data_IF_921511415789
#
_entry.id   IF_921511415789
#
_cell.length_a   1.000
_cell.length_b   1.000
_cell.length_c   1.000
_cell.angle_alpha   90.00
_cell.angle_beta   90.00
_cell.angle_gamma   90.00
#
_symmetry.space_group_name_H-M   'P 1'
#
loop_
_entity.id
_entity.type
_entity.pdbx_description
1 polymer ?
#
# COMPACT_ATOMS: atom_id res chain seq x y z
N UNK A 1 0.35 -53.66 11.56
CA UNK A 1 -0.72 -53.18 11.14
C UNK A 1 -1.22 -51.70 11.25
N UNK A 2 -1.26 -50.49 10.39
CA UNK A 2 -2.15 -49.59 10.05
C UNK A 2 -1.91 -48.54 9.29
N UNK A 3 -2.14 -48.33 7.81
CA UNK A 3 -2.54 -47.72 6.40
C UNK A 3 -3.11 -46.62 7.20
N UNK A 4 -2.55 -45.11 6.68
CA UNK A 4 -3.31 -44.20 6.29
C UNK A 4 -2.04 -43.02 5.65
N UNK A 5 -2.63 -43.53 3.77
CA UNK A 5 -2.68 -42.75 2.82
C UNK A 5 -1.87 -41.69 3.35
N UNK A 6 -0.95 -41.39 2.03
CA UNK A 6 -0.96 -40.81 0.88
C UNK A 6 -1.89 -39.39 0.98
N UNK A 7 -1.46 -38.09 1.90
CA UNK A 7 -1.69 -36.79 1.52
C UNK A 7 -1.38 -36.12 0.55
N UNK A 8 -2.02 -35.98 -0.60
CA UNK A 8 -1.82 -35.43 -1.97
C UNK A 8 -1.38 -33.99 -1.29
N UNK A 9 -0.38 -33.78 -2.31
CA UNK A 9 -0.24 -32.05 -2.04
C UNK A 9 -1.51 -31.50 -2.52
N UNK A 10 -2.08 -30.33 -1.74
CA UNK A 10 -3.21 -29.48 -1.88
C UNK A 10 -2.94 -28.40 -3.02
N UNK A 11 -3.06 -28.60 -4.69
CA UNK A 11 -2.63 -28.08 -5.48
C UNK A 11 -3.68 -26.46 -5.72
N UNK A 12 -3.88 -26.06 -4.83
CA UNK A 12 -5.23 -24.98 -4.95
C UNK A 12 -4.28 -23.26 -4.52
N UNK A 13 -4.38 -22.52 -5.71
CA UNK A 13 -4.15 -21.36 -5.99
C UNK A 13 -4.76 -19.96 -6.20
N UNK A 14 -5.73 -20.20 -5.84
CA UNK A 14 -6.92 -19.40 -6.03
C UNK A 14 -8.15 -19.33 -5.36
N UNK A 15 -8.41 -17.78 -4.75
CA UNK A 15 -9.65 -17.78 -3.50
C UNK A 15 -10.98 -17.92 -4.57
N UNK A 16 -12.10 -17.89 -3.37
CA UNK A 16 -13.63 -17.92 -3.78
C UNK A 16 -14.31 -16.90 -4.90
N UNK A 17 -13.97 -15.89 -4.41
CA UNK A 17 -14.27 -14.63 -5.25
C UNK A 17 -13.83 -14.65 -7.16
N UNK A 18 -12.58 -15.39 -7.03
CA UNK A 18 -12.05 -14.75 -8.36
C UNK A 18 -12.51 -16.50 -9.28
N UNK A 19 -12.88 -17.30 -8.40
CA UNK A 19 -13.66 -18.29 -9.15
C UNK A 19 -14.83 -18.90 -9.58
N UNK A 20 -15.96 -17.61 -8.75
CA UNK A 20 -16.82 -17.17 -9.53
C UNK A 20 -16.35 -16.19 -10.40
N UNK A 21 -15.73 -15.60 -10.49
CA UNK A 21 -15.41 -14.34 -11.54
C UNK A 21 -14.64 -15.07 -12.88
N UNK A 22 -13.90 -16.30 -12.31
CA UNK A 22 -13.27 -16.70 -13.65
C UNK A 22 -14.24 -17.92 -14.63
N UNK A 23 -15.59 -17.96 -13.50
CA UNK A 23 -16.34 -18.88 -14.41
C UNK A 23 -17.27 -18.21 -15.41
N UNK A 24 -17.69 -16.98 -14.80
CA UNK A 24 -18.68 -16.15 -15.47
C UNK A 24 -18.46 -16.20 -16.46
N UNK A 25 -16.92 -15.20 -16.75
CA UNK A 25 -16.08 -14.80 -17.61
C UNK A 25 -15.75 -16.16 -18.46
N UNK A 26 -15.20 -17.02 -18.37
CA UNK A 26 -15.32 -18.59 -19.29
C UNK A 26 -16.78 -18.81 -19.88
N UNK A 27 -17.41 -19.28 -18.80
CA UNK A 27 -18.72 -19.17 -19.86
C UNK A 27 -19.10 -18.44 -21.05
N UNK A 28 -19.17 -17.50 -20.37
CA UNK A 28 -19.50 -16.17 -21.92
C UNK A 28 -18.64 -15.96 -22.95
N UNK A 29 -17.23 -16.54 -22.87
CA UNK A 29 -16.20 -16.79 -23.96
C UNK A 29 -16.53 -18.08 -24.55
N UNK A 30 -17.03 -19.22 -24.01
CA UNK A 30 -17.23 -20.28 -24.54
C UNK A 30 -18.70 -20.20 -25.06
N UNK A 31 -19.43 -19.94 -24.96
CA UNK A 31 -21.04 -19.75 -25.00
C UNK A 31 -21.19 -19.20 -26.48
N UNK A 32 -20.07 -17.76 -26.65
CA UNK A 32 -19.73 -17.11 -27.55
C UNK A 32 -19.02 -17.17 -28.70
N UNK A 33 -18.19 -17.95 -28.21
CA UNK A 33 -17.58 -18.82 -29.37
C UNK A 33 -18.05 -20.05 -30.00
N UNK A 34 -18.32 -20.88 -29.44
CA UNK A 34 -19.19 -21.56 -29.71
C UNK A 34 -20.74 -21.70 -30.78
N UNK A 35 -21.16 -20.31 -30.48
CA UNK A 35 -21.94 -19.89 -31.25
C UNK A 35 -21.62 -19.43 -33.02
N UNK A 36 -19.65 -19.28 -33.17
CA UNK A 36 -19.43 -18.56 -34.37
C UNK A 36 -18.36 -19.86 -35.04
N UNK A 37 -19.29 -20.04 -35.62
CA UNK A 37 -18.63 -21.55 -36.84
C UNK A 37 -17.07 -20.80 -37.99
N UNK A 38 -16.51 -19.83 -36.83
CA UNK A 38 -15.24 -19.65 -37.58
C UNK A 38 -14.01 -19.85 -36.10
N UNK A 39 -12.58 -19.48 -37.19
CA UNK A 39 -11.07 -19.69 -36.77
C UNK A 39 -11.72 -18.31 -35.16
N UNK A 40 -11.97 -17.65 -35.29
CA UNK A 40 -12.09 -16.67 -33.50
C UNK A 40 -13.25 -17.03 -33.04
N UNK A 41 -14.07 -17.92 -33.42
CA UNK A 41 -14.76 -18.59 -32.27
C UNK A 41 -13.98 -19.68 -31.76
N UNK A 42 -13.37 -20.00 -32.27
CA UNK A 42 -12.28 -21.52 -31.66
C UNK A 42 -11.72 -21.06 -31.07
N UNK A 43 -10.98 -19.84 -31.32
CA UNK A 43 -9.52 -19.42 -30.16
C UNK A 43 -10.34 -18.48 -28.81
N UNK A 44 -11.80 -18.02 -29.02
CA UNK A 44 -12.73 -17.72 -27.77
C UNK A 44 -12.81 -19.17 -27.00
N UNK A 45 -13.70 -19.99 -27.33
CA UNK A 45 -14.05 -21.49 -26.86
C UNK A 45 -12.50 -21.82 -26.32
N UNK A 46 -11.64 -21.73 -27.00
CA UNK A 46 -10.63 -22.00 -25.92
C UNK A 46 -9.98 -21.70 -25.15
N UNK A 47 -9.92 -20.02 -25.14
CA UNK A 47 -10.03 -19.04 -23.82
C UNK A 47 -10.71 -19.28 -22.67
N UNK A 48 -12.50 -19.69 -23.32
CA UNK A 48 -13.01 -19.65 -22.29
C UNK A 48 -13.05 -20.91 -21.29
N UNK A 49 -12.52 -21.96 -22.43
CA UNK A 49 -12.62 -23.28 -21.93
C UNK A 49 -11.23 -23.38 -20.65
N UNK A 50 -10.63 -22.98 -20.90
CA UNK A 50 -9.01 -22.41 -20.28
C UNK A 50 -9.42 -21.73 -18.87
N UNK A 51 -10.79 -20.90 -19.02
CA UNK A 51 -10.80 -19.87 -17.81
C UNK A 51 -11.82 -20.88 -16.88
N UNK A 52 -12.48 -21.84 -17.06
CA UNK A 52 -13.37 -23.19 -16.63
C UNK A 52 -12.75 -23.53 -15.90
N UNK A 53 -11.74 -24.19 -16.66
CA UNK A 53 -10.84 -24.83 -16.30
C UNK A 53 -10.02 -24.49 -15.08
N UNK A 54 -9.71 -23.11 -14.75
CA UNK A 54 -9.51 -22.79 -13.68
C UNK A 54 -10.29 -22.05 -12.34
N UNK A 55 -11.47 -21.91 -13.30
CA UNK A 55 -12.06 -22.07 -12.03
C UNK A 55 -12.59 -23.21 -11.38
N UNK A 56 -12.43 -24.44 -12.03
CA UNK A 56 -12.84 -25.82 -11.80
C UNK A 56 -11.51 -26.42 -10.61
N UNK A 57 -10.49 -26.56 -11.37
CA UNK A 57 -9.61 -26.83 -10.42
C UNK A 57 -8.28 -25.85 -9.41
N UNK A 58 -8.91 -24.81 -9.17
CA UNK A 58 -7.70 -23.50 -8.51
C UNK A 58 -6.24 -23.50 -8.94
N UNK A 59 -6.49 -23.93 -9.88
CA UNK A 59 -4.79 -24.27 -10.19
C UNK A 59 -4.63 -23.51 -12.23
N UNK A 60 -3.23 -22.82 -12.27
CA UNK A 60 -3.34 -22.20 -13.40
C UNK A 60 -1.45 -22.32 -13.72
N UNK A 61 -1.43 -22.74 -14.87
CA UNK A 61 0.01 -23.11 -15.04
C UNK A 61 1.08 -22.38 -15.29
N UNK A 62 0.75 -20.77 -15.45
CA UNK A 62 1.32 -19.94 -15.81
C UNK A 62 1.51 -19.54 -14.73
N UNK A 63 0.88 -19.33 -13.32
CA UNK A 63 1.08 -18.31 -12.44
C UNK A 63 1.80 -19.87 -11.53
N UNK A 64 1.84 -20.79 -11.85
CA UNK A 64 2.84 -21.80 -11.58
C UNK A 64 4.39 -21.70 -11.85
N UNK A 65 4.18 -21.73 -13.26
CA UNK A 65 5.83 -21.63 -13.87
C UNK A 65 6.26 -20.26 -13.52
N UNK A 66 5.68 -19.27 -12.92
CA UNK A 66 6.01 -17.58 -12.42
C UNK A 66 6.13 -17.86 -11.03
N UNK A 67 6.19 -18.97 -9.79
CA UNK A 67 5.93 -18.81 -8.48
C UNK A 67 5.30 -18.38 -7.61
N UNK A 68 4.04 -17.64 -8.19
CA UNK A 68 3.34 -16.89 -7.48
C UNK A 68 2.70 -17.67 -6.63
N UNK A 69 2.05 -17.75 -5.70
CA UNK A 69 1.63 -18.70 -4.92
C UNK A 69 -0.12 -17.59 -4.14
N UNK A 70 -1.14 -17.40 -4.99
CA UNK A 70 -1.98 -16.83 -3.95
C UNK A 70 -3.00 -17.53 -2.78
N UNK A 71 -2.76 -18.70 -2.98
CA UNK A 71 -3.99 -19.72 -2.22
C UNK A 71 -3.51 -19.37 -0.63
N UNK A 72 -3.55 -18.52 -0.43
CA UNK A 72 -2.98 -18.08 1.21
C UNK A 72 -4.24 -16.73 1.91
N UNK A 73 -4.89 -16.76 1.15
CA UNK A 73 -6.49 -15.90 1.41
C UNK A 73 -7.63 -16.19 2.49
N UNK A 74 -7.50 -17.95 2.13
CA UNK A 74 -8.52 -18.23 2.80
C UNK A 74 -8.38 -19.49 3.36
N UNK A 75 -7.83 -19.77 4.46
CA UNK A 75 -7.94 -20.91 5.52
C UNK A 75 -8.79 -20.65 6.96
N UNK A 76 -10.12 -21.32 6.99
CA UNK A 76 -10.70 -21.29 8.14
C UNK A 76 -10.36 -21.76 9.63
N UNK A 77 -8.90 -22.69 9.21
CA UNK A 77 -8.52 -23.73 10.73
C UNK A 77 -7.08 -22.96 11.04
N UNK A 78 -7.21 -21.98 11.20
CA UNK A 78 -5.82 -21.04 11.92
C UNK A 78 -5.91 -20.31 12.98
N UNK A 79 -5.90 -20.62 13.92
CA UNK A 79 -5.91 -19.39 15.39
C UNK A 79 -6.49 -18.10 14.89
N UNK A 80 -7.02 -17.34 15.20
CA UNK A 80 -7.40 -16.13 14.68
C UNK A 80 -6.63 -15.53 16.00
N UNK A 81 -5.68 -15.15 15.51
CA UNK A 81 -4.22 -14.02 16.45
C UNK A 81 -5.07 -12.66 16.47
N UNK A 82 -6.14 -12.25 17.65
CA UNK A 82 -7.31 -11.91 17.54
C UNK A 82 -6.56 -11.22 19.13
N UNK A 83 -5.60 -10.22 19.24
CA UNK A 83 -5.36 -10.07 20.69
C UNK A 83 -6.82 -9.79 21.13
N UNK A 84 -6.72 -9.86 22.71
CA UNK A 84 -8.19 -9.62 23.24
C UNK A 84 -8.79 -8.12 23.15
N UNK A 85 -8.51 -7.38 21.85
CA UNK A 85 -8.63 -6.11 21.71
C UNK A 85 -9.21 -5.55 20.69
N UNK A 86 -9.81 -6.11 19.70
CA UNK A 86 -10.31 -6.35 18.44
C UNK A 86 -9.91 -5.47 17.93
N UNK A 87 -8.51 -5.21 17.16
CA UNK A 87 -7.72 -4.50 16.78
C UNK A 87 -6.68 -5.27 15.97
N UNK A 88 -7.51 -5.16 14.53
CA UNK A 88 -6.65 -5.33 13.40
C UNK A 88 -5.30 -5.26 13.38
N UNK A 89 -4.38 -6.07 13.28
CA UNK A 89 -2.80 -5.60 13.05
C UNK A 89 -3.06 -5.65 12.07
N UNK A 90 -2.18 -4.48 10.60
CA UNK A 90 -1.47 -4.34 9.82
C UNK A 90 -0.86 -6.65 9.61
N UNK A 91 -1.51 -7.21 8.22
CA UNK A 91 -0.55 -8.22 8.27
C UNK A 91 1.09 -8.19 8.12
N UNK A 92 1.57 -8.58 9.00
CA UNK A 92 2.75 -8.35 9.11
C UNK A 92 4.08 -8.69 7.80
N UNK A 93 3.53 -10.34 7.66
CA UNK A 93 3.62 -11.47 6.66
C UNK A 93 3.73 -10.57 5.02
N UNK A 94 2.88 -9.60 4.83
CA UNK A 94 2.64 -8.94 3.52
C UNK A 94 3.14 -7.24 3.59
N UNK A 95 2.72 -6.80 4.51
CA UNK A 95 3.22 -5.37 5.19
C UNK A 95 4.78 -5.00 4.49
N UNK A 96 4.66 -3.91 3.74
CA UNK A 96 6.18 -3.59 3.24
C UNK A 96 6.55 -2.28 4.61
N UNK A 97 7.34 -2.45 5.49
CA UNK A 97 7.77 -1.25 6.73
C UNK A 97 9.14 -0.60 5.89
N UNK A 98 8.65 0.51 5.66
CA UNK A 98 9.84 1.62 5.72
C UNK A 98 10.22 1.94 7.30
N UNK A 99 11.14 2.19 7.31
CA UNK A 99 11.74 3.32 8.10
C UNK A 99 12.95 3.90 8.62
N UNK A 100 12.90 5.53 8.43
CA UNK A 100 14.16 6.23 8.56
C UNK A 100 14.02 7.12 9.94
N UNK A 101 16.03 7.27 10.09
CA UNK A 101 15.36 8.93 10.94
C UNK A 101 16.35 9.30 10.53
N UNK A 102 16.25 10.87 10.62
CA UNK A 102 17.56 12.13 10.14
C UNK A 102 17.48 13.03 11.45
N UNK A 103 18.73 13.81 11.93
CA UNK A 103 19.07 14.89 12.68
C UNK A 103 18.75 15.71 11.36
N UNK A 104 17.82 16.93 11.69
CA UNK A 104 17.91 18.45 11.00
C UNK A 104 17.90 19.50 12.37
N UNK A 105 18.74 20.42 11.55
CA UNK A 105 18.97 21.56 12.63
C UNK A 105 17.72 22.47 12.76
N UNK A 106 16.40 22.35 13.14
CA UNK A 106 15.37 23.02 13.51
C UNK A 106 14.81 22.47 14.11
N UNK A 107 14.24 23.47 15.56
CA UNK A 107 13.28 22.86 16.50
C UNK A 107 11.94 22.03 16.32
N UNK A 108 11.51 20.82 17.21
CA UNK A 108 10.62 20.00 16.52
C UNK A 108 9.31 20.76 16.48
N UNK A 109 9.00 21.92 16.81
CA UNK A 109 7.86 23.25 16.99
C UNK A 109 7.93 23.55 15.25
N UNK A 110 8.59 23.46 14.66
CA UNK A 110 8.88 23.86 13.12
C UNK A 110 8.51 22.75 12.49
N UNK A 111 9.07 21.73 12.77
CA UNK A 111 8.91 20.15 12.45
C UNK A 111 7.46 19.66 12.31
N UNK A 112 7.05 20.16 13.38
CA UNK A 112 5.93 19.12 13.65
C UNK A 112 4.24 20.28 12.81
N UNK A 113 4.77 21.67 12.67
CA UNK A 113 4.05 22.67 12.37
C UNK A 113 3.91 22.08 10.37
N UNK A 114 5.20 22.07 10.07
CA UNK A 114 5.16 21.68 8.76
C UNK A 114 4.84 20.44 8.25
N UNK A 115 4.89 19.15 9.10
CA UNK A 115 4.15 18.05 9.04
C UNK A 115 2.35 17.95 9.34
N UNK A 116 2.46 19.20 9.82
CA UNK A 116 0.69 19.31 10.24
C UNK A 116 0.08 19.25 8.50
N UNK A 117 0.94 20.40 8.46
CA UNK A 117 0.29 20.67 7.17
C UNK A 117 0.40 19.65 6.25
N UNK A 118 -0.22 18.50 5.65
CA UNK A 118 -0.25 17.77 4.93
C UNK A 118 -0.15 17.69 3.47
N UNK A 119 -0.60 19.21 2.88
CA UNK A 119 -0.07 19.56 2.12
C UNK A 119 1.41 19.76 1.34
N UNK A 120 2.19 20.00 2.24
CA UNK A 120 3.79 19.75 1.85
C UNK A 120 4.04 18.59 1.63
N UNK A 121 3.19 17.34 2.12
CA UNK A 121 4.17 16.37 1.96
C UNK A 121 4.43 16.14 0.46
N UNK A 122 3.65 16.19 -0.69
CA UNK A 122 4.57 15.78 -2.24
C UNK A 122 5.65 16.89 -2.08
N UNK A 123 6.02 17.54 -1.38
CA UNK A 123 7.35 18.69 -1.55
C UNK A 123 8.62 17.64 -1.36
N UNK A 124 8.09 16.61 -0.54
CA UNK A 124 9.14 15.58 0.36
C UNK A 124 9.07 14.71 -0.21
N UNK A 125 8.13 14.09 -0.61
CA UNK A 125 8.34 12.76 -0.60
C UNK A 125 7.55 12.35 -2.50
N UNK A 126 8.32 12.32 -3.28
CA UNK A 126 8.30 12.42 -4.63
C UNK A 126 7.37 11.59 -5.25
N UNK A 127 6.59 10.51 -4.22
CA UNK A 127 5.78 9.47 -5.00
C UNK A 127 4.58 10.13 -4.80
N UNK A 128 4.30 10.98 -3.63
CA UNK A 128 2.96 11.85 -3.45
C UNK A 128 2.82 12.77 -4.57
N UNK A 129 1.55 12.49 -5.49
CA UNK A 129 1.65 13.53 -6.69
C UNK A 129 0.63 14.74 -5.77
N UNK A 130 -0.37 14.30 -4.68
CA UNK A 130 -1.23 15.63 -4.24
C UNK A 130 -1.35 14.81 -3.06
N UNK A 131 -1.78 15.60 -1.59
CA UNK A 131 -2.08 15.27 -0.71
C UNK A 131 -3.38 16.72 -0.14
N UNK A 132 -4.42 16.40 -0.10
CA UNK A 132 -5.66 17.43 -0.30
C UNK A 132 -6.10 17.11 1.10
N UNK A 133 -5.76 18.38 1.97
CA UNK A 133 -6.72 18.38 3.80
C UNK A 133 -8.48 18.67 3.06
N UNK A 134 -9.08 17.37 3.39
CA UNK A 134 -10.62 17.74 3.26
C UNK A 134 -10.98 18.48 4.54
N UNK A 135 -10.44 17.89 5.69
CA UNK A 135 -11.15 18.33 7.12
C UNK A 135 -10.10 18.36 8.11
N UNK A 136 -9.87 18.32 9.40
CA UNK A 136 -8.73 19.00 10.40
C UNK A 136 -7.78 17.01 10.40
N UNK A 137 -8.75 16.19 10.25
CA UNK A 137 -8.05 15.03 10.12
C UNK A 137 -8.42 13.92 9.22
N UNK A 138 -9.56 14.25 8.26
CA UNK A 138 -9.45 13.66 6.73
C UNK A 138 -8.63 14.18 5.54
N UNK A 139 -8.13 13.48 5.10
CA UNK A 139 -7.41 13.82 4.12
C UNK A 139 -7.43 12.63 2.64
N UNK A 140 -7.32 13.49 1.19
CA UNK A 140 -7.18 12.59 -0.01
C UNK A 140 -5.50 12.47 -0.84
N UNK A 141 -5.33 10.91 -0.97
CA UNK A 141 -3.65 11.52 -1.41
C UNK A 141 -3.84 10.75 -2.83
N UNK A 142 -3.08 10.93 -3.45
CA UNK A 142 -2.66 10.45 -4.76
C UNK A 142 -1.26 10.37 -4.91
N UNK A 143 -1.39 9.01 -5.65
CA UNK A 143 -0.01 8.70 -6.32
C UNK A 143 0.14 8.50 -7.62
N UNK A 144 1.15 8.70 -7.96
CA UNK A 144 1.81 8.29 -9.43
C UNK A 144 2.74 7.42 -9.67
N UNK A 145 2.07 6.40 -10.28
CA UNK A 145 3.01 5.38 -10.17
C UNK A 145 3.93 5.24 -11.25
N UNK A 146 3.73 5.06 -12.06
CA UNK A 146 4.38 5.04 -14.05
C UNK A 146 3.95 5.97 -14.77
N UNK A 147 4.30 6.18 -15.63
CA UNK A 147 3.55 7.18 -16.73
C UNK A 147 2.58 6.39 -17.56
N UNK A 148 1.06 6.87 -17.38
CA UNK A 148 0.25 5.85 -18.32
C UNK A 148 -0.20 4.69 -17.74
N UNK A 149 -0.28 4.54 -16.47
CA UNK A 149 -0.65 3.57 -15.41
C UNK A 149 -2.05 4.78 -14.77
N UNK A 150 -2.70 4.33 -14.42
CA UNK A 150 -3.88 4.72 -13.62
C UNK A 150 -3.24 5.27 -12.54
N UNK A 151 -3.69 6.44 -11.82
CA UNK A 151 -3.55 7.13 -10.94
C UNK A 151 -4.19 5.92 -9.60
N UNK A 152 -3.40 5.80 -8.38
CA UNK A 152 -3.72 5.28 -6.85
C UNK A 152 -4.00 6.11 -6.09
N UNK A 153 -5.30 5.84 -5.46
CA UNK A 153 -5.68 7.33 -4.40
C UNK A 153 -6.62 6.39 -3.21
N UNK A 154 -6.62 7.30 -2.36
CA UNK A 154 -7.03 6.77 -1.17
C UNK A 154 -7.11 8.09 0.22
N UNK A 155 -8.21 7.95 0.68
CA UNK A 155 -8.34 8.73 2.03
C UNK A 155 -7.85 8.09 2.99
N UNK A 156 -7.77 9.15 3.76
CA UNK A 156 -6.75 9.18 4.96
C UNK A 156 -6.93 9.64 6.34
N UNK A 157 -7.30 9.13 7.58
CA UNK A 157 -7.73 9.93 8.64
C UNK A 157 -6.41 10.16 9.79
N UNK A 158 -6.09 10.86 10.32
CA UNK A 158 -5.06 10.88 10.87
C UNK A 158 -5.64 10.49 13.07
N UNK A 159 -5.01 9.69 13.07
CA UNK A 159 -4.94 8.72 14.15
C UNK A 159 -4.47 8.80 15.45
N UNK A 160 -3.33 10.08 15.60
CA UNK A 160 -2.48 10.59 16.41
C UNK A 160 -2.08 11.78 16.26
N UNK A 161 -2.41 13.22 17.21
CA UNK A 161 -1.58 14.36 16.49
C UNK A 161 -1.20 14.61 18.18
N UNK A 162 -0.12 14.28 18.67
CA UNK A 162 0.29 15.02 19.75
C UNK A 162 1.17 16.12 19.42
N UNK A 163 0.78 17.13 19.33
CA UNK A 163 1.62 18.58 19.56
C UNK A 163 3.45 18.43 19.63
N UNK A 164 4.28 18.50 18.67
CA UNK A 164 5.43 18.46 18.70
C UNK A 164 5.88 17.46 18.85
N UNK A 165 5.74 16.20 19.22
CA UNK A 165 5.88 15.33 19.42
C UNK A 165 5.63 13.80 18.43
N UNK A 166 4.70 13.46 17.52
CA UNK A 166 3.98 12.58 17.07
C UNK A 166 2.78 13.23 16.17
N UNK A 167 2.89 12.83 14.53
CA UNK A 167 1.41 12.53 13.91
C UNK A 167 1.50 11.55 13.13
N UNK A 168 0.66 10.50 13.29
CA UNK A 168 0.00 9.43 12.60
C UNK A 168 -1.20 9.20 12.57
N UNK A 169 -1.47 8.56 11.25
CA UNK A 169 -2.43 8.53 10.25
C UNK A 169 -2.20 6.99 9.68
N UNK A 170 -3.89 6.94 9.14
CA UNK A 170 -4.06 5.87 8.62
C UNK A 170 -4.83 5.71 7.50
N UNK A 171 -4.93 4.65 6.22
CA UNK A 171 -5.96 4.87 5.20
C UNK A 171 -7.09 4.38 5.67
N UNK A 172 -8.46 5.07 4.84
CA UNK A 172 -9.63 4.33 5.63
C UNK A 172 -10.12 3.14 5.07
N UNK A 173 -11.11 2.55 5.67
CA UNK A 173 -11.45 1.07 4.66
C UNK A 173 -12.48 1.49 3.39
N UNK A 174 -11.19 0.12 2.71
CA UNK A 174 -12.04 -0.07 1.10
C UNK A 174 -11.13 1.02 0.52
N UNK A 175 -10.18 1.75 0.75
CA UNK A 175 -8.84 2.03 -0.26
C UNK A 175 -8.39 1.38 -1.10
N UNK A 176 -7.93 1.67 -2.26
CA UNK A 176 -6.75 1.10 -3.06
C UNK A 176 -5.65 0.75 -2.58
N UNK A 177 -4.98 1.42 -1.40
CA UNK A 177 -4.08 0.72 -0.68
C UNK A 177 -3.63 1.26 1.03
N UNK A 178 -3.96 -0.09 1.40
CA UNK A 178 -3.99 0.00 2.90
C UNK A 178 -2.37 0.54 3.56
N UNK A 179 -2.49 1.24 4.29
CA UNK A 179 -1.30 2.30 4.74
C UNK A 179 -1.49 3.08 5.86
N UNK A 180 -0.75 2.77 6.76
CA UNK A 180 -0.29 3.64 8.09
C UNK A 180 0.84 4.30 7.61
N UNK A 181 0.75 5.41 8.45
CA UNK A 181 2.02 6.32 8.64
C UNK A 181 2.14 6.71 10.03
N UNK A 182 3.78 7.48 10.46
CA UNK A 182 3.62 8.23 11.32
C UNK A 182 5.22 8.88 11.13
N UNK A 183 4.95 10.06 11.90
CA UNK A 183 6.38 10.94 12.11
C UNK A 183 6.11 11.65 13.49
N UNK A 184 7.63 11.06 14.05
CA UNK A 184 7.98 11.13 15.56
C UNK A 184 9.06 12.31 15.25
N UNK A 185 9.06 13.61 16.55
CA UNK A 185 9.68 14.44 16.65
C UNK A 185 10.16 14.75 17.77
N UNK A 186 11.60 13.79 18.05
CA UNK A 186 12.40 13.99 19.24
C UNK A 186 13.40 15.62 19.84
N UNK A 187 13.59 16.23 20.32
CA UNK A 187 14.58 17.12 20.71
C UNK A 187 15.86 16.31 20.75
N UNK A 188 16.65 17.36 20.30
CA UNK A 188 18.06 16.40 20.66
C UNK A 188 18.19 17.37 22.37
N UNK A 189 19.42 17.44 22.48
CA UNK A 189 19.92 17.57 24.18
C UNK A 189 19.69 19.31 24.14
N UNK A 190 20.33 19.60 23.20
CA UNK A 190 19.99 21.07 23.07
C UNK A 190 18.52 21.87 23.13
N UNK A 191 17.90 21.07 22.48
CA UNK A 191 16.34 21.45 22.16
C UNK A 191 16.30 22.13 20.85
N UNK A 192 17.59 22.69 19.84
CA UNK A 192 17.68 23.24 18.62
C UNK A 192 17.19 22.87 17.34
N UNK A 193 17.73 21.05 17.41
CA UNK A 193 17.65 19.98 16.43
C UNK A 193 16.34 19.01 16.85
N UNK A 194 16.27 18.36 15.80
CA UNK A 194 15.27 17.25 15.90
C UNK A 194 15.57 16.02 14.93
N UNK A 195 15.64 14.98 15.85
CA UNK A 195 15.49 13.96 15.25
C UNK A 195 14.15 13.59 15.12
N UNK A 196 14.24 13.47 13.55
CA UNK A 196 12.75 13.05 12.66
C UNK A 196 13.15 11.61 12.55
N UNK A 197 11.91 11.03 12.85
CA UNK A 197 11.66 9.75 12.24
C UNK A 197 10.41 9.65 11.63
N UNK A 198 10.61 9.36 10.30
CA UNK A 198 9.62 8.92 9.54
C UNK A 198 9.14 6.71 9.56
N UNK A 199 8.20 6.64 9.72
CA UNK A 199 7.66 5.03 9.74
C UNK A 199 6.09 5.31 8.73
N UNK A 200 6.99 4.18 7.32
CA UNK A 200 5.49 4.09 6.80
C UNK A 200 5.35 2.47 6.63
N UNK A 201 3.95 2.03 6.09
CA UNK A 201 3.71 0.69 6.67
C UNK A 201 2.26 0.60 5.23
N UNK A 202 2.98 -0.08 4.32
CA UNK A 202 1.72 -0.06 3.60
C UNK A 202 1.51 -1.78 2.73
N UNK A 203 -0.18 -1.70 2.37
CA UNK A 203 0.05 -3.09 2.06
C UNK A 203 -0.05 -3.63 0.51
N UNK A 204 0.86 -3.70 -0.32
CA UNK A 204 0.36 -3.53 -2.01
C UNK A 204 -0.81 -4.15 -2.18
N UNK A 205 -1.67 -3.85 -3.12
CA UNK A 205 -2.83 -4.38 -3.55
C UNK A 205 -2.93 -5.61 -4.59
N UNK A 206 -3.46 -5.97 -4.30
CA UNK A 206 -3.29 -7.29 -5.37
C UNK A 206 -4.01 -6.82 -7.00
N UNK A 207 -3.55 -7.19 -7.96
CA UNK A 207 -4.53 -7.53 -9.21
C UNK A 207 -3.73 -6.17 -9.56
N UNK A 208 -4.81 -4.97 -10.52
CA UNK A 208 -4.26 -3.95 -11.74
C UNK A 208 -3.06 -2.98 -11.32
N UNK A 209 -3.34 -3.13 -9.71
CA UNK A 209 -2.65 -1.89 -9.36
C UNK A 209 -1.36 -1.96 -8.51
N UNK A 210 -1.04 -3.30 -8.32
CA UNK A 210 0.13 -4.31 -7.72
C UNK A 210 1.32 -4.24 -8.40
N UNK A 211 1.44 -4.32 -9.99
CA UNK A 211 2.71 -4.15 -10.39
C UNK A 211 2.73 -2.60 -10.68
N UNK A 212 2.05 -2.14 -10.84
CA UNK A 212 2.58 -0.46 -10.47
C UNK A 212 3.34 -0.14 -9.05
N UNK A 213 2.44 -0.37 -8.21
CA UNK A 213 3.03 -0.21 -6.60
C UNK A 213 4.53 -0.56 -6.47
N UNK A 214 4.78 -1.67 -7.20
CA UNK A 214 5.93 -2.61 -7.11
C UNK A 214 6.99 -1.94 -7.72
N UNK A 215 6.72 -1.40 -9.26
CA UNK A 215 7.48 -0.15 -10.15
C UNK A 215 7.68 1.08 -8.91
N UNK A 216 6.95 1.44 -8.73
CA UNK A 216 6.87 2.65 -7.72
C UNK A 216 7.75 2.74 -6.64
N UNK A 217 8.14 1.39 -6.11
CA UNK A 217 8.83 1.24 -4.59
C UNK A 217 9.54 0.49 -4.92
N UNK A 218 9.89 -0.72 -6.01
CA UNK A 218 10.84 -0.97 -6.25
C UNK A 218 11.60 -1.99 -5.39
N UNK A 219 12.53 -2.62 -5.65
CA UNK A 219 13.26 -3.61 -4.68
C UNK A 219 13.93 -3.07 -3.46
N UNK A 220 14.06 -1.66 -3.65
CA UNK A 220 14.92 -0.75 -2.36
C UNK A 220 13.67 0.11 -2.03
N UNK A 221 12.99 0.41 -1.52
CA UNK A 221 12.01 1.03 -1.02
C UNK A 221 12.27 2.25 -0.10
N UNK A 222 13.68 1.77 1.00
CA UNK A 222 13.96 2.04 2.06
C UNK A 222 15.15 3.59 1.56
N UNK A 223 16.03 2.90 0.60
CA UNK A 223 16.69 4.26 0.30
C UNK A 223 16.16 5.28 -0.53
N UNK A 224 14.51 5.05 -1.30
CA UNK A 224 14.01 6.11 -1.58
C UNK A 224 13.66 7.00 -0.70
N UNK A 225 13.28 6.81 0.44
CA UNK A 225 12.61 7.27 1.61
C UNK A 225 13.41 8.11 2.09
N UNK A 226 15.04 7.38 2.41
CA UNK A 226 16.20 8.59 2.80
C UNK A 226 16.80 9.13 1.79
N UNK A 227 16.49 9.20 0.45
CA UNK A 227 16.80 10.22 -0.53
C UNK A 227 16.25 11.49 -0.29
N UNK A 228 14.34 11.41 -0.21
CA UNK A 228 13.79 12.36 0.23
C UNK A 228 13.86 12.95 1.39
N UNK A 229 13.86 11.81 2.56
CA UNK A 229 14.34 12.88 3.84
C UNK A 229 15.68 13.92 4.29
N UNK A 230 16.62 13.38 3.47
CA UNK A 230 17.66 14.06 2.94
C UNK A 230 17.43 15.57 2.18
N UNK A 231 16.64 15.07 1.00
CA UNK A 231 16.45 16.69 0.40
C UNK A 231 15.36 17.51 1.09
N UNK A 232 15.13 16.87 2.06
CA UNK A 232 13.69 17.54 2.78
C UNK A 232 15.00 18.31 3.69
N UNK A 233 15.80 17.70 4.44
CA UNK A 233 16.90 18.16 5.61
C UNK A 233 17.74 19.67 5.33
N UNK A 234 18.03 19.31 3.84
CA UNK A 234 18.94 20.40 3.17
C UNK A 234 17.66 21.35 2.80
N UNK A 235 16.83 21.04 2.59
CA UNK A 235 15.90 22.30 2.59
C UNK A 235 15.43 23.02 3.63
N UNK A 236 15.11 22.11 4.79
CA UNK A 236 14.90 22.74 6.10
C UNK A 236 15.85 23.31 6.78
N UNK A 237 16.88 23.00 6.38
CA UNK A 237 18.68 23.90 7.09
C UNK A 237 19.02 24.98 6.51
N UNK A 238 18.69 25.22 4.99
CA UNK A 238 19.06 26.00 4.02
C UNK A 238 17.71 27.74 3.97
N UNK A 239 16.66 26.92 3.95
CA UNK A 239 15.42 27.59 3.61
C UNK A 239 15.62 28.14 5.43
N UNK A 240 15.77 29.87 5.43
CA UNK A 240 15.53 30.37 6.46
C UNK A 240 14.32 30.64 6.25
N UNK A 241 13.07 30.09 6.83
CA UNK A 241 11.72 30.30 6.81
C UNK A 241 11.28 31.41 7.28
N UNK A 242 10.93 32.46 7.03
CA UNK A 242 10.63 33.08 7.29
C UNK A 242 9.18 33.23 7.53
N UNK A 243 8.72 33.29 9.65
CA UNK A 243 7.40 33.01 10.08
C UNK A 243 6.95 34.42 9.69
N UNK A 244 6.75 34.54 8.50
CA UNK A 244 5.53 35.98 8.53
C UNK A 244 4.66 35.45 9.12
N UNK A 245 4.47 35.99 10.48
CA UNK A 245 3.46 35.88 11.36
C UNK A 245 3.45 36.03 13.11
N UNK A 246 4.27 37.46 12.95
CA UNK A 246 4.57 37.70 14.13
C UNK A 246 4.66 39.53 13.65
N UNK A 247 3.61 40.21 13.56
CA UNK A 247 3.26 42.15 13.52
C UNK A 247 2.91 41.77 14.99
N UNK A 248 3.98 42.64 16.06
CA UNK A 248 3.64 42.73 17.60
C UNK A 248 2.87 44.15 17.22
N UNK A 249 1.77 44.06 18.20
CA UNK A 249 0.96 45.27 18.48
C UNK A 249 1.45 45.84 19.98
N UNK A 250 2.37 46.98 19.53
CA UNK A 250 2.55 48.02 21.04
C UNK A 250 1.25 48.01 21.43
#
# INVERSE_FOLDING_TARGET
>A
MNNRTNREVHRENIGDGQRVLSAVMGMAFLVSGLSRRNWAGAVKAIVGGGLLYRAASGYCPAFGAMGIDMSSHDRPDRPNDTSRLGRRKVRTDRAMKMQRAIEINRPPDDMYRFWRSLNNLPRILKHLDSVQVIDDRLSHWVVTTIPGAPKVEWDAEIINDVKNERIGWRSLRGADVNNTGSVEFKPTEDGNRTWLTVTLQYEPPGGKFGVALAKLFGEDPNTKLAQDLQRFKEQMETDVFSLAGGEGKV
#
